data_IF_576461431242
#
_entry.id   IF_576461431242
#
_cell.length_a   1.000
_cell.length_b   1.000
_cell.length_c   1.000
_cell.angle_alpha   90.00
_cell.angle_beta   90.00
_cell.angle_gamma   90.00
#
_symmetry.space_group_name_H-M   'P 1'
#
loop_
_entity.id
_entity.type
_entity.pdbx_description
1 polymer ?
#
# COMPACT_ATOMS: atom_id res chain seq x y z
N UNK A 1 -3.82 -10.77 -17.15
CA UNK A 1 -2.65 -10.60 -17.11
C UNK A 1 -1.72 -9.69 -15.69
N UNK A 2 -0.45 -10.62 -15.48
CA UNK A 2 0.37 -9.55 -14.34
C UNK A 2 1.17 -8.60 -15.45
N UNK A 3 1.12 -7.80 -15.16
CA UNK A 3 2.00 -6.55 -15.11
C UNK A 3 2.93 -5.99 -14.01
N UNK A 4 4.31 -6.38 -13.68
CA UNK A 4 5.10 -5.65 -12.70
C UNK A 4 5.53 -3.87 -13.36
N UNK A 5 4.86 -2.95 -12.35
CA UNK A 5 5.53 -1.52 -12.85
C UNK A 5 6.72 -1.36 -11.96
N UNK A 6 7.50 -1.05 -12.22
CA UNK A 6 8.97 -0.46 -11.75
C UNK A 6 9.23 0.73 -11.77
N UNK A 7 9.27 1.83 -10.86
CA UNK A 7 9.77 3.28 -10.59
C UNK A 7 9.64 3.77 -9.68
N UNK A 8 10.00 4.91 -9.34
CA UNK A 8 10.30 5.54 -8.14
C UNK A 8 8.98 6.84 -8.42
N UNK A 9 7.75 7.10 -7.89
CA UNK A 9 7.30 8.39 -8.02
C UNK A 9 7.89 9.00 -7.53
N UNK A 10 8.21 9.97 -8.62
CA UNK A 10 9.26 10.92 -8.35
C UNK A 10 8.47 12.08 -7.59
N UNK A 11 7.07 11.80 -7.52
CA UNK A 11 6.56 13.07 -7.42
C UNK A 11 5.71 13.34 -6.01
N UNK A 12 6.30 13.98 -5.18
CA UNK A 12 5.24 14.23 -3.86
C UNK A 12 5.06 13.35 -3.14
N UNK A 13 5.45 13.06 -1.40
CA UNK A 13 5.20 12.18 -0.49
C UNK A 13 4.05 12.50 -0.02
N UNK A 14 2.48 11.66 -0.36
CA UNK A 14 1.54 12.56 0.44
C UNK A 14 1.03 11.83 1.50
N UNK A 15 1.38 13.10 2.45
CA UNK A 15 1.64 12.41 4.20
C UNK A 15 0.40 11.04 4.49
N UNK A 16 -0.92 11.15 3.78
CA UNK A 16 -2.25 10.17 4.13
C UNK A 16 -1.81 9.40 3.42
N UNK A 17 -0.87 8.32 3.49
CA UNK A 17 0.24 7.44 2.66
C UNK A 17 0.97 7.16 3.12
N UNK A 18 1.33 5.73 3.36
CA UNK A 18 2.73 5.13 3.54
C UNK A 18 3.94 5.46 2.68
N UNK A 19 3.78 6.05 1.88
CA UNK A 19 5.11 6.71 1.08
C UNK A 19 4.90 6.08 -0.27
N UNK A 20 5.99 6.24 -1.47
CA UNK A 20 6.12 5.62 -2.88
C UNK A 20 5.96 4.19 -2.77
N UNK A 21 5.29 3.55 -3.36
CA UNK A 21 5.22 1.71 -3.77
C UNK A 21 6.54 1.35 -4.95
N UNK A 22 7.34 0.46 -4.52
CA UNK A 22 8.28 0.02 -5.60
C UNK A 22 8.77 -1.77 -5.31
N UNK A 23 8.84 -2.81 -6.30
CA UNK A 23 7.72 -2.70 -7.27
C UNK A 23 5.97 -2.90 -7.14
N UNK A 24 5.35 -2.30 -8.25
CA UNK A 24 3.79 -2.70 -7.76
C UNK A 24 3.33 -3.56 -8.68
N UNK A 25 2.57 -4.55 -8.27
CA UNK A 25 1.87 -5.62 -8.93
C UNK A 25 0.62 -5.56 -9.56
N UNK A 26 0.48 -5.12 -10.75
CA UNK A 26 -1.41 -4.88 -11.14
C UNK A 26 -1.52 -6.41 -12.40
N UNK A 27 -2.81 -6.95 -11.59
CA UNK A 27 -3.38 -8.33 -12.11
C UNK A 27 -4.15 -7.67 -12.19
N UNK A 28 -4.48 -8.51 -13.94
CA UNK A 28 -5.49 -7.62 -14.89
C UNK A 28 -6.86 -8.58 -15.23
N UNK A 29 -7.91 -9.15 -14.79
CA UNK A 29 -8.90 -9.88 -15.25
C UNK A 29 -9.84 -9.17 -16.53
N UNK A 30 -10.62 -9.45 -16.88
CA UNK A 30 -11.57 -9.05 -17.93
C UNK A 30 -11.90 -7.87 -17.76
N UNK A 31 -12.88 -7.66 -16.22
CA UNK A 31 -13.71 -6.65 -16.14
C UNK A 31 -12.99 -6.26 -14.66
N UNK A 32 -11.95 -6.63 -14.23
CA UNK A 32 -11.25 -6.64 -12.97
C UNK A 32 -9.71 -6.05 -12.53
N UNK A 33 -9.64 -5.49 -11.84
CA UNK A 33 -8.05 -5.24 -11.32
C UNK A 33 -7.86 -5.24 -10.02
N UNK A 34 -6.70 -5.98 -9.42
CA UNK A 34 -6.54 -6.57 -8.16
C UNK A 34 -5.00 -5.37 -8.13
N UNK A 35 -4.37 -4.52 -7.28
CA UNK A 35 -3.53 -3.94 -7.62
C UNK A 35 -2.78 -4.02 -5.74
N UNK A 36 -1.35 -4.59 -6.02
CA UNK A 36 -0.40 -4.26 -4.61
C UNK A 36 0.93 -3.72 -4.47
N UNK A 37 1.21 -3.34 -3.89
CA UNK A 37 2.72 -2.51 -3.60
C UNK A 37 3.37 -2.85 -2.68
N UNK A 38 4.46 -2.20 -2.76
CA UNK A 38 5.41 -2.65 -1.80
C UNK A 38 6.12 -1.25 -1.06
N UNK A 39 5.85 -1.50 -0.25
CA UNK A 39 6.38 -0.35 0.29
C UNK A 39 7.39 0.26 0.95
N UNK A 40 8.10 1.38 1.28
CA UNK A 40 9.59 1.16 1.58
C UNK A 40 10.29 0.10 2.86
N UNK A 41 8.91 0.25 3.37
CA UNK A 41 9.77 -1.23 4.99
C UNK A 41 9.28 -2.77 4.41
N UNK A 42 9.12 -2.91 3.39
CA UNK A 42 8.54 -4.34 2.48
C UNK A 42 7.37 -4.92 2.83
N UNK A 43 6.48 -3.91 3.53
CA UNK A 43 4.96 -4.65 3.59
C UNK A 43 4.40 -4.31 2.58
N UNK A 44 3.36 -4.85 2.38
CA UNK A 44 2.67 -5.66 0.69
C UNK A 44 1.31 -4.61 0.87
N UNK A 45 1.72 -3.59 0.38
CA UNK A 45 -0.16 -2.31 0.69
C UNK A 45 -1.05 -2.97 -0.70
N UNK A 46 -2.25 -3.31 0.09
CA UNK A 46 -3.39 -3.50 -0.91
C UNK A 46 -3.62 -2.24 -1.35
N UNK A 47 -3.63 -1.66 -2.75
CA UNK A 47 -3.91 -0.39 -3.32
C UNK A 47 -5.24 -0.76 -3.62
N UNK A 48 -5.89 -1.71 -4.32
CA UNK A 48 -6.96 -1.36 -5.46
C UNK A 48 -7.69 -3.10 -5.49
N UNK A 49 -8.64 -3.39 -5.42
CA UNK A 49 -9.43 -4.37 -6.02
C UNK A 49 -11.03 -4.15 -6.27
N UNK A 50 -10.88 -4.59 -7.51
CA UNK A 50 -12.83 -4.01 -7.80
C UNK A 50 -12.48 -4.00 -9.69
N UNK A 51 -13.77 -3.23 -10.24
CA UNK A 51 -13.67 -2.44 -11.28
C UNK A 51 -12.05 -2.34 -12.16
N UNK A 52 -11.70 -2.71 -13.44
CA UNK A 52 -10.70 -2.78 -14.46
C UNK A 52 -10.45 -1.60 -14.53
N UNK A 53 -8.76 -1.19 -14.00
CA UNK A 53 -8.17 -0.02 -14.22
C UNK A 53 -7.80 0.36 -15.64
N UNK A 54 -7.29 1.22 -16.02
CA UNK A 54 -7.25 1.89 -17.38
C UNK A 54 -5.29 1.03 -17.30
N UNK A 55 -4.58 1.36 -18.43
CA UNK A 55 -2.95 1.42 -18.45
C UNK A 55 -2.56 2.16 -17.28
N UNK A 56 -1.92 1.69 -16.57
CA UNK A 56 -1.34 2.67 -15.64
C UNK A 56 0.42 3.32 -16.03
N UNK A 57 1.03 4.07 -16.13
CA UNK A 57 1.44 4.90 -16.79
C UNK A 57 2.53 5.54 -15.48
N UNK A 58 2.03 6.26 -15.30
CA UNK A 58 2.91 6.51 -13.64
C UNK A 58 2.17 5.71 -12.53
N UNK A 59 3.54 5.26 -11.39
CA UNK A 59 2.98 4.88 -9.96
C UNK A 59 2.01 5.94 -9.20
N UNK A 60 2.71 7.62 -9.60
CA UNK A 60 1.94 8.53 -8.83
C UNK A 60 0.09 8.44 -9.00
N UNK A 61 -0.23 7.38 -10.14
CA UNK A 61 -1.72 7.78 -10.63
C UNK A 61 -2.16 6.92 -9.49
N UNK A 62 -1.92 6.05 -8.85
CA UNK A 62 -2.36 5.12 -7.80
C UNK A 62 -2.80 5.94 -6.74
N UNK A 63 -2.09 6.97 -6.28
CA UNK A 63 -2.51 7.64 -5.25
C UNK A 63 -4.04 8.11 -4.73
N UNK A 64 -4.55 7.78 -5.73
CA UNK A 64 -6.20 8.21 -6.49
C UNK A 64 -6.97 7.30 -5.53
N UNK A 65 -6.58 5.94 -5.69
CA UNK A 65 -7.14 4.87 -5.25
C UNK A 65 -6.49 4.52 -3.77
N UNK A 66 -5.30 4.44 -3.67
CA UNK A 66 -5.05 4.12 -2.32
C UNK A 66 -5.90 4.91 -1.07
N UNK A 67 -6.15 4.15 -0.07
CA UNK A 67 -6.26 4.13 0.84
C UNK A 67 -5.56 5.50 1.66
N UNK A 68 -6.29 6.40 2.42
CA UNK A 68 -5.83 7.52 3.49
C UNK A 68 -6.09 7.29 4.81
N UNK A 69 -5.10 7.70 5.32
CA UNK A 69 -4.66 7.56 6.86
C UNK A 69 -4.70 8.62 7.31
N UNK A 70 -4.40 8.96 8.52
CA UNK A 70 -4.24 10.81 9.11
C UNK A 70 -2.91 10.83 9.06
N UNK A 71 -2.50 11.38 9.01
CA UNK A 71 -1.30 12.02 9.33
C UNK A 71 0.07 11.24 10.14
N UNK A 72 -1.00 12.05 11.79
CA UNK A 72 0.28 11.10 13.03
C UNK A 72 -1.03 10.00 13.00
N UNK A 73 -0.81 8.64 12.83
CA UNK A 73 -0.91 7.15 13.70
C UNK A 73 -1.40 7.27 15.13
N UNK A 74 -2.64 7.01 15.81
CA UNK A 74 -2.66 6.63 17.04
C UNK A 74 -1.84 5.60 16.84
N UNK A 75 -1.55 4.45 16.62
CA UNK A 75 -1.24 2.84 16.91
C UNK A 75 0.43 3.14 17.07
N UNK A 76 0.52 2.05 17.16
CA UNK A 76 2.21 1.88 17.33
C UNK A 76 2.95 1.95 15.95
N UNK A 77 4.17 2.93 16.12
CA UNK A 77 4.78 3.49 15.00
C UNK A 77 5.89 2.14 14.58
N UNK A 78 5.76 2.00 13.49
CA UNK A 78 7.15 0.59 12.90
C UNK A 78 8.38 0.70 13.67
N UNK A 79 8.83 2.00 13.14
CA UNK A 79 10.13 2.35 13.61
C UNK A 79 10.14 3.62 14.50
N UNK A 80 10.97 3.74 15.85
CA UNK A 80 11.72 4.95 16.16
C UNK A 80 11.22 5.95 15.51
N UNK A 81 10.97 7.18 15.82
CA UNK A 81 10.82 8.38 14.76
C UNK A 81 9.97 8.37 13.68
N UNK A 82 9.08 7.33 13.19
CA UNK A 82 8.75 7.62 12.05
C UNK A 82 7.03 6.87 12.51
N UNK A 83 6.37 8.29 13.12
CA UNK A 83 4.89 8.52 13.75
C UNK A 83 3.94 8.40 12.34
N UNK A 84 4.21 8.13 10.73
CA UNK A 84 3.33 8.12 9.95
C UNK A 84 3.24 6.73 9.30
N UNK A 85 4.16 5.93 9.99
CA UNK A 85 3.91 4.58 9.49
C UNK A 85 3.64 3.46 10.47
N UNK A 86 2.38 3.35 10.56
CA UNK A 86 1.44 2.28 11.88
C UNK A 86 1.22 0.88 11.00
N UNK A 87 1.27 -0.05 11.11
CA UNK A 87 0.73 -1.51 10.48
C UNK A 87 -0.78 -1.50 11.03
N UNK A 88 -1.05 -0.98 11.90
CA UNK A 88 -2.57 -0.61 12.18
C UNK A 88 -3.78 -0.21 11.01
N UNK A 89 -2.83 0.57 10.15
CA UNK A 89 -3.41 1.73 9.58
C UNK A 89 -2.95 0.79 7.97
N UNK A 90 -2.15 0.28 7.72
CA UNK A 90 -1.96 0.02 6.78
C UNK A 90 -2.76 -1.03 6.10
N UNK A 91 -3.07 -0.84 4.51
CA UNK A 91 -3.70 -1.96 3.94
C UNK A 91 -3.27 -3.29 3.69
N UNK A 92 -2.50 -3.93 4.13
CA UNK A 92 -2.58 -5.06 4.69
C UNK A 92 -2.68 -6.31 3.64
N UNK A 93 -1.70 -6.94 3.16
CA UNK A 93 -2.33 -7.71 1.92
C UNK A 93 -2.29 -9.29 2.89
N UNK A 94 -1.10 -9.40 3.76
CA UNK A 94 -1.04 -10.21 4.88
C UNK A 94 -0.38 -9.60 6.33
N UNK A 95 -1.41 -9.81 7.20
CA UNK A 95 -0.95 -9.03 8.60
C UNK A 95 -0.64 -10.41 9.29
N UNK A 96 0.17 -10.35 10.00
CA UNK A 96 1.04 -11.06 11.04
C UNK A 96 0.68 -10.60 12.44
N UNK A 97 0.12 -11.45 13.44
CA UNK A 97 0.13 -11.16 15.28
C UNK A 97 2.04 -10.53 15.59
N UNK A 98 1.53 -9.83 16.45
CA UNK A 98 2.92 -9.07 17.42
C UNK A 98 3.51 -7.80 16.98
N UNK A 99 3.39 -7.64 15.57
CA UNK A 99 4.01 -6.33 14.69
C UNK A 99 3.52 -4.83 14.81
N UNK A 100 2.86 -4.99 15.96
CA UNK A 100 2.24 -3.30 16.02
C UNK A 100 0.74 -3.33 14.90
N UNK A 101 -0.13 -4.59 14.40
CA UNK A 101 -0.94 -4.32 13.48
C UNK A 101 -2.00 -5.38 14.91
N UNK A 102 -2.78 -4.56 15.22
CA UNK A 102 -3.84 -4.95 15.96
C UNK A 102 -5.14 -6.02 15.77
N UNK A 103 -5.45 -5.61 14.13
CA UNK A 103 -6.62 -6.14 13.78
C UNK A 103 -6.29 -7.64 13.41
N UNK A 104 -7.66 -8.99 13.25
CA UNK A 104 -7.27 -10.33 13.11
C UNK A 104 -6.13 -10.77 12.18
N UNK A 105 -5.17 -11.33 12.53
CA UNK A 105 -4.01 -11.91 11.83
C UNK A 105 -4.66 -12.82 10.84
N UNK A 106 -3.39 -12.57 9.28
CA UNK A 106 -4.24 -13.75 8.74
C UNK A 106 -3.32 -15.26 8.86
N UNK A 107 -2.59 -15.41 9.58
CA UNK A 107 -1.70 -16.27 9.98
C UNK A 107 -1.26 -16.21 11.33
N UNK A 108 -0.66 -17.13 12.51
CA UNK A 108 -0.33 -16.92 13.69
C UNK A 108 1.02 -18.10 13.65
#
# INVERSE_FOLDING_TARGET
MIDVLTGTAAGSTNPLTAGPLSPVFHLRGATSSYVVGVTKNGHLEHVHWGAALGPISDLAELDAVRQKWPEVAQGVAYLPGDAHYSLDYLPQDWSGLGKGDYRGPAAE
#
